data_IF_236885991152
#
_entry.id   IF_236885991152
#
_cell.length_a   1.000
_cell.length_b   1.000
_cell.length_c   1.000
_cell.angle_alpha   90.00
_cell.angle_beta   90.00
_cell.angle_gamma   90.00
#
_symmetry.space_group_name_H-M   'P 1'
#
loop_
_entity.id
_entity.type
_entity.pdbx_description
1 polymer ?
#
# COMPACT_ATOMS: atom_id res chain seq x y z
N UNK A 1 5.30 -11.23 6.42
CA UNK A 1 4.21 -12.85 7.03
C UNK A 1 5.68 -13.70 6.33
N UNK A 2 5.80 -13.74 5.02
CA UNK A 2 7.43 -14.99 4.14
C UNK A 2 8.25 -14.83 4.82
N UNK A 3 9.18 -13.73 5.41
CA UNK A 3 10.07 -14.05 6.26
C UNK A 3 10.29 -14.59 7.33
N UNK A 4 8.98 -14.19 8.17
CA UNK A 4 8.57 -14.81 9.69
C UNK A 4 8.60 -16.61 9.38
N UNK A 5 7.67 -16.37 8.76
CA UNK A 5 7.46 -18.22 7.75
C UNK A 5 8.77 -18.99 7.69
N UNK A 6 9.91 -18.03 6.96
CA UNK A 6 10.82 -19.20 6.31
C UNK A 6 11.91 -19.17 8.05
N UNK A 7 11.79 -17.97 8.82
CA UNK A 7 12.22 -17.75 9.83
C UNK A 7 12.00 -19.36 10.70
N UNK A 8 10.80 -18.81 11.20
CA UNK A 8 10.51 -20.30 12.11
C UNK A 8 10.35 -21.69 11.57
N UNK A 9 10.20 -21.88 10.56
CA UNK A 9 10.27 -23.11 9.87
C UNK A 9 11.63 -23.78 9.93
N UNK A 10 12.73 -23.37 10.09
CA UNK A 10 13.70 -23.66 10.58
C UNK A 10 14.01 -23.90 12.07
N UNK A 11 13.71 -23.68 12.46
CA UNK A 11 13.38 -23.75 14.51
C UNK A 11 12.79 -25.26 14.17
N UNK A 12 13.01 -25.92 15.65
CA UNK A 12 12.85 -27.43 16.13
C UNK A 12 11.36 -27.30 16.24
N UNK A 13 10.53 -26.14 16.82
CA UNK A 13 9.21 -25.70 16.83
C UNK A 13 8.39 -25.43 15.64
N UNK A 14 8.81 -25.48 14.53
CA UNK A 14 8.38 -24.90 13.35
C UNK A 14 7.01 -25.11 12.65
N UNK A 15 6.74 -26.58 13.08
CA UNK A 15 5.87 -27.59 13.08
C UNK A 15 4.50 -27.09 13.76
N UNK A 16 4.81 -26.20 14.61
CA UNK A 16 3.64 -25.95 16.23
C UNK A 16 2.72 -24.85 15.86
N UNK A 17 3.71 -23.79 15.15
CA UNK A 17 3.34 -22.23 14.67
C UNK A 17 2.38 -22.96 13.60
N UNK A 18 1.32 -22.10 13.68
CA UNK A 18 -0.13 -22.05 12.47
C UNK A 18 -0.04 -20.62 12.19
N UNK A 19 0.50 -20.43 11.05
CA UNK A 19 0.46 -18.68 10.50
C UNK A 19 -0.94 -18.57 9.45
N UNK A 20 -1.78 -17.07 10.21
CA UNK A 20 -2.92 -16.96 9.46
C UNK A 20 -2.61 -15.53 8.81
N UNK A 21 -3.27 -15.09 7.26
CA UNK A 21 -3.20 -14.09 6.87
C UNK A 21 -4.38 -13.38 6.82
N UNK A 22 -4.58 -12.13 7.43
CA UNK A 22 -5.93 -11.56 7.37
C UNK A 22 -5.92 -10.31 6.69
N UNK A 23 -6.71 -9.99 5.65
CA UNK A 23 -6.84 -8.77 4.74
C UNK A 23 -8.36 -8.52 4.56
N UNK A 24 -8.40 -7.03 4.43
CA UNK A 24 -10.23 -6.17 4.44
C UNK A 24 -10.22 -6.68 2.71
N UNK A 25 -9.34 -7.09 2.08
CA UNK A 25 -9.43 -7.12 0.38
C UNK A 25 -9.67 -8.40 -0.01
N UNK A 26 -10.35 -8.98 -1.37
CA UNK A 26 -10.99 -10.31 -1.43
C UNK A 26 -9.60 -11.05 -1.72
N UNK A 27 -9.35 -10.17 -2.33
CA UNK A 27 -7.56 -11.05 -2.92
C UNK A 27 -6.20 -10.82 -2.02
N UNK A 28 -5.16 -11.90 -2.42
CA UNK A 28 -3.62 -11.87 -1.63
C UNK A 28 -2.87 -10.12 -2.25
N UNK A 29 -3.56 -10.08 -3.65
CA UNK A 29 -2.91 -8.58 -4.06
C UNK A 29 -3.63 -7.71 -4.52
N UNK A 30 -4.08 -6.83 -5.45
CA UNK A 30 -4.71 -5.82 -6.20
C UNK A 30 -4.41 -6.52 -7.73
N UNK A 31 -3.04 -6.90 -8.26
CA UNK A 31 -2.61 -7.55 -9.42
C UNK A 31 -3.10 -8.33 -9.46
N UNK A 32 -3.95 -9.57 -9.94
CA UNK A 32 -3.99 -10.95 -10.22
C UNK A 32 -3.24 -11.90 -10.57
N UNK A 33 -2.51 -11.38 -11.50
CA UNK A 33 -1.27 -12.58 -11.72
C UNK A 33 -0.30 -12.88 -10.08
N UNK A 34 -0.35 -11.91 -9.85
CA UNK A 34 0.79 -12.21 -8.11
C UNK A 34 -0.32 -12.19 -7.06
N UNK A 35 -1.35 -11.72 -7.21
CA UNK A 35 -2.71 -12.34 -6.24
C UNK A 35 -2.53 -13.71 -6.32
N UNK A 36 -2.39 -14.56 -7.53
CA UNK A 36 -2.67 -16.10 -7.88
C UNK A 36 -1.36 -16.68 -7.41
N UNK A 37 -0.02 -16.10 -8.05
CA UNK A 37 0.95 -17.11 -7.37
C UNK A 37 1.24 -16.82 -5.95
N UNK A 38 0.78 -15.60 -5.18
CA UNK A 38 0.99 -15.38 -3.63
C UNK A 38 0.08 -16.78 -2.97
N UNK A 39 -1.28 -16.50 -3.94
CA UNK A 39 -2.42 -17.36 -3.36
C UNK A 39 -1.92 -19.07 -3.03
N UNK A 40 -1.21 -19.39 -4.34
CA UNK A 40 -0.17 -20.88 -4.89
C UNK A 40 0.49 -21.23 -3.32
N UNK A 41 1.29 -19.91 -3.38
CA UNK A 41 2.60 -20.32 -2.20
C UNK A 41 2.14 -20.46 -0.64
N UNK A 42 1.09 -19.54 -0.63
CA UNK A 42 0.01 -19.40 0.49
C UNK A 42 -0.17 -20.74 0.96
N UNK A 43 -1.31 -21.62 -0.04
CA UNK A 43 -1.78 -22.93 0.14
C UNK A 43 -0.47 -23.82 0.14
N UNK A 44 0.71 -23.91 -0.48
CA UNK A 44 1.51 -24.59 -0.54
C UNK A 44 2.73 -24.68 1.45
N UNK A 45 2.42 -23.45 1.48
CA UNK A 45 3.24 -23.13 3.20
C UNK A 45 1.73 -23.55 3.84
N UNK A 46 1.18 -23.98 3.91
CA UNK A 46 0.15 -24.27 5.06
C UNK A 46 -0.35 -22.99 5.71
N UNK A 47 -0.29 -21.70 5.07
CA UNK A 47 -0.77 -20.76 5.74
C UNK A 47 -2.27 -20.32 5.78
N UNK A 48 -3.09 -20.28 6.79
CA UNK A 48 -4.26 -20.21 6.48
C UNK A 48 -4.91 -18.30 5.95
N UNK A 49 -5.41 -18.35 4.84
CA UNK A 49 -5.92 -16.98 4.11
C UNK A 49 -7.57 -16.84 4.47
N UNK A 50 -7.77 -15.35 5.22
CA UNK A 50 -8.83 -14.57 5.65
C UNK A 50 -9.23 -13.52 4.95
N UNK A 51 -9.58 -13.57 4.24
CA UNK A 51 -9.48 -12.47 2.95
C UNK A 51 -11.04 -11.86 3.21
N UNK A 52 -11.86 -10.64 2.62
CA UNK A 52 -12.42 -9.38 3.72
C UNK A 52 -12.76 -9.48 4.51
N UNK A 53 -11.93 -9.32 5.71
CA UNK A 53 -11.89 -9.40 7.00
C UNK A 53 -10.81 -8.04 7.83
N UNK A 54 -11.66 -6.99 8.06
CA UNK A 54 -10.64 -5.89 8.10
C UNK A 54 -11.03 -5.89 9.78
N UNK A 55 -9.77 -5.72 10.55
CA UNK A 55 -9.15 -5.63 12.19
C UNK A 55 -9.91 -4.19 12.55
N UNK A 56 -11.09 -4.56 13.44
CA UNK A 56 -11.70 -3.39 14.20
C UNK A 56 -11.35 -2.85 15.51
N UNK A 57 -10.68 -4.21 16.03
CA UNK A 57 -10.38 -4.08 17.91
C UNK A 57 -9.23 -4.81 17.81
N UNK A 58 -8.16 -4.89 19.10
CA UNK A 58 -7.21 -5.58 19.35
C UNK A 58 -7.53 -5.33 20.96
N UNK A 59 -7.66 -6.61 21.66
CA UNK A 59 -7.40 -6.79 23.19
C UNK A 59 -6.10 -7.14 23.27
N UNK A 60 -5.04 -6.80 23.71
CA UNK A 60 -3.48 -7.04 24.05
C UNK A 60 -3.00 -7.27 25.28
N UNK A 61 -4.56 -7.21 26.14
CA UNK A 61 -4.29 -7.80 27.56
C UNK A 61 -4.58 -9.36 27.42
N UNK A 62 -5.88 -9.67 27.19
CA UNK A 62 -6.50 -10.79 26.37
C UNK A 62 -5.97 -11.48 25.11
N UNK A 63 -4.98 -10.89 24.41
CA UNK A 63 -4.43 -11.33 22.93
C UNK A 63 -5.41 -11.92 21.82
N UNK A 64 -6.51 -10.89 22.10
CA UNK A 64 -7.71 -11.11 21.26
C UNK A 64 -7.86 -9.67 20.03
N UNK A 65 -7.97 -10.42 18.48
CA UNK A 65 -8.26 -9.35 17.53
C UNK A 65 -9.76 -9.77 17.11
N UNK A 66 -10.37 -8.55 16.69
CA UNK A 66 -11.52 -8.56 16.13
C UNK A 66 -11.88 -8.08 14.66
N UNK A 67 -12.52 -9.03 14.07
CA UNK A 67 -12.90 -8.73 12.29
C UNK A 67 -13.99 -8.36 11.37
N UNK A 68 -14.28 -7.60 10.95
CA UNK A 68 -15.81 -7.32 10.63
C UNK A 68 -15.18 -7.28 9.18
N UNK A 69 -16.36 -9.06 8.75
CA UNK A 69 -16.20 -9.44 7.48
C UNK A 69 -17.23 -8.91 6.61
N UNK A 70 -16.83 -8.78 5.26
CA UNK A 70 -17.95 -8.37 4.43
C UNK A 70 -19.71 -8.15 4.38
N UNK A 71 -20.39 -9.41 5.41
CA UNK A 71 -21.79 -9.23 5.82
C UNK A 71 -21.76 -8.80 6.83
N UNK A 72 -20.86 -7.87 7.37
CA UNK A 72 -20.97 -6.96 9.03
C UNK A 72 -20.96 -8.19 10.01
N UNK A 73 -21.33 -9.18 9.70
CA UNK A 73 -20.64 -10.18 11.07
C UNK A 73 -19.12 -9.82 11.55
N UNK A 74 -18.65 -10.25 13.14
CA UNK A 74 -17.40 -10.11 13.51
C UNK A 74 -17.06 -11.54 13.70
N UNK A 75 -16.11 -11.62 13.77
CA UNK A 75 -14.98 -12.87 14.12
C UNK A 75 -14.29 -12.29 15.52
N UNK A 76 -13.81 -13.01 16.45
CA UNK A 76 -12.71 -12.62 17.86
C UNK A 76 -11.99 -14.06 17.29
N UNK A 77 -10.87 -13.91 17.17
CA UNK A 77 -9.53 -14.84 17.38
C UNK A 77 -8.53 -14.71 18.51
N UNK A 78 -7.85 -15.38 19.20
CA UNK A 78 -7.06 -15.50 20.08
C UNK A 78 -5.66 -15.43 18.65
N UNK A 79 -4.62 -14.76 19.37
CA UNK A 79 -2.97 -14.86 18.48
C UNK A 79 -1.87 -15.03 19.81
N UNK A 80 -0.80 -15.78 19.51
CA UNK A 80 -0.06 -15.17 20.48
C UNK A 80 0.97 -14.49 20.14
N UNK A 81 1.31 -14.02 18.68
CA UNK A 81 1.54 -12.71 17.70
C UNK A 81 0.99 -12.34 16.86
N UNK A 82 0.53 -10.73 17.06
CA UNK A 82 0.03 -10.15 16.22
C UNK A 82 1.05 -9.28 15.36
N UNK A 83 1.03 -9.14 14.05
CA UNK A 83 1.73 -8.19 13.52
C UNK A 83 0.65 -7.41 12.69
N UNK A 84 0.31 -6.25 12.73
CA UNK A 84 -0.85 -5.19 12.20
C UNK A 84 0.60 -4.33 11.36
N UNK A 85 -0.76 -4.08 10.15
CA UNK A 85 -0.16 -2.90 9.00
C UNK A 85 -1.15 -1.93 9.34
N UNK A 86 -1.16 -1.06 9.94
CA UNK A 86 -2.48 -0.52 9.71
C UNK A 86 -2.92 0.63 8.70
N UNK A 87 -4.03 1.01 8.39
CA UNK A 87 -4.40 1.93 6.93
C UNK A 87 -3.50 3.08 7.44
N UNK A 88 -3.05 3.63 5.82
CA UNK A 88 -2.07 4.80 5.49
C UNK A 88 -3.46 5.78 5.31
N UNK A 89 -3.50 6.65 5.89
CA UNK A 89 -4.06 8.06 5.63
C UNK A 89 -3.46 9.31 5.54
N UNK A 90 -4.21 10.47 5.05
CA UNK A 90 -3.76 11.78 4.81
C UNK A 90 -3.62 12.64 6.19
N UNK A 91 -2.38 13.15 5.90
CA UNK A 91 -1.59 13.66 7.58
C UNK A 91 -3.43 14.80 8.05
N UNK A 92 -3.70 14.64 8.88
CA UNK A 92 -4.43 15.90 9.71
C UNK A 92 -4.16 16.88 8.87
N UNK A 93 -2.77 17.68 8.82
CA UNK A 93 -2.69 19.17 8.79
C UNK A 93 -3.56 19.01 6.96
N UNK A 94 -2.93 18.30 6.56
CA UNK A 94 -3.90 18.45 4.53
C UNK A 94 -5.37 18.21 5.01
N UNK A 95 -5.50 17.52 5.57
CA UNK A 95 -7.28 16.97 5.42
C UNK A 95 -8.33 18.02 5.82
N UNK A 96 -7.40 19.56 6.32
CA UNK A 96 -8.52 21.01 6.63
C UNK A 96 -8.09 21.90 5.29
N UNK A 97 -7.17 21.19 4.22
CA UNK A 97 -6.03 22.39 3.33
C UNK A 97 -7.62 22.01 2.13
N UNK A 98 -7.82 23.07 1.59
CA UNK A 98 -8.42 23.56 -0.06
C UNK A 98 -7.42 22.93 -1.29
N UNK A 99 -6.37 22.75 -1.09
CA UNK A 99 -5.52 22.10 -1.64
C UNK A 99 -6.18 20.25 -2.16
N UNK A 100 -6.82 19.98 -1.15
CA UNK A 100 -6.84 18.54 -1.23
C UNK A 100 -7.99 17.99 -1.79
N UNK A 101 -8.41 16.56 -2.29
CA UNK A 101 -9.45 16.40 -3.05
C UNK A 101 -10.24 15.89 -1.30
N UNK A 102 -11.76 14.98 -1.58
CA UNK A 102 -12.50 14.63 -0.84
C UNK A 102 -12.08 13.35 0.42
N UNK A 103 -10.91 12.71 -0.38
CA UNK A 103 -10.02 11.53 0.38
C UNK A 103 -8.68 12.30 1.09
N UNK A 104 -8.72 13.75 1.29
CA UNK A 104 -7.71 14.49 1.61
C UNK A 104 -6.60 14.17 1.40
N UNK A 105 -6.52 14.21 0.39
CA UNK A 105 -4.87 13.89 -0.39
C UNK A 105 -4.67 15.39 -1.20
N UNK A 106 -3.51 15.41 -1.36
CA UNK A 106 -3.62 17.28 -2.35
C UNK A 106 -3.43 16.77 -3.60
N UNK A 107 -4.42 17.39 -4.56
CA UNK A 107 -5.41 16.87 -5.24
C UNK A 107 -4.22 17.37 -6.85
N UNK A 108 -3.88 16.50 -7.11
CA UNK A 108 -2.77 16.29 -8.41
C UNK A 108 -3.27 16.06 -9.75
N UNK A 109 -2.67 16.62 -10.80
CA UNK A 109 -2.75 15.92 -12.19
C UNK A 109 -2.03 15.05 -12.03
N UNK A 110 -1.94 13.76 -12.42
CA UNK A 110 -1.53 12.39 -12.40
C UNK A 110 -0.77 12.53 -13.46
N UNK A 111 -0.46 13.31 -14.47
CA UNK A 111 0.90 12.89 -15.29
C UNK A 111 1.44 14.05 -14.83
N UNK A 112 1.22 15.37 -14.69
CA UNK A 112 2.17 16.51 -14.53
C UNK A 112 2.79 16.84 -12.94
N UNK A 113 1.92 16.37 -12.02
CA UNK A 113 1.75 16.34 -10.49
C UNK A 113 1.74 17.52 -10.15
N UNK A 114 0.99 18.61 -11.23
CA UNK A 114 0.73 20.13 -10.89
C UNK A 114 -0.67 19.90 -10.01
N UNK A 115 -1.30 20.78 -9.07
CA UNK A 115 -2.74 20.95 -8.72
C UNK A 115 -3.66 21.04 -9.77
N UNK A 116 -4.57 20.53 -9.64
CA UNK A 116 -5.68 20.22 -10.66
C UNK A 116 -6.38 21.68 -10.43
N UNK A 117 -6.51 22.66 -9.51
CA UNK A 117 -7.31 23.88 -9.77
C UNK A 117 -5.99 24.95 -10.02
N UNK A 118 -6.82 25.74 -11.08
CA UNK A 118 -5.89 26.95 -11.20
C UNK A 118 -5.66 27.70 -9.99
N UNK A 119 -5.85 28.63 -9.63
CA UNK A 119 -6.04 28.52 -8.30
C UNK A 119 -4.97 28.71 -7.21
N UNK A 120 -4.31 27.26 -7.44
CA UNK A 120 -3.62 26.71 -6.54
C UNK A 120 -1.99 25.74 -7.46
N UNK A 121 -2.33 26.49 -8.94
CA UNK A 121 -1.32 26.37 -10.11
C UNK A 121 0.49 26.42 -9.46
N UNK A 122 0.42 26.97 -8.36
CA UNK A 122 1.97 26.72 -7.59
C UNK A 122 2.48 25.91 -6.93
N UNK A 123 1.01 25.09 -6.65
CA UNK A 123 0.94 23.42 -5.71
C UNK A 123 1.59 22.54 -6.82
N UNK A 124 2.36 21.65 -6.38
CA UNK A 124 2.65 20.12 -6.71
C UNK A 124 2.92 19.29 -5.56
N UNK A 125 2.28 17.97 -6.07
CA UNK A 125 2.71 17.50 -4.81
C UNK A 125 2.92 15.66 -5.92
N UNK A 126 3.63 14.85 -4.68
CA UNK A 126 4.14 13.53 -5.37
C UNK A 126 4.32 12.29 -4.11
N UNK A 127 4.23 11.38 -4.22
CA UNK A 127 4.80 10.41 -3.69
C UNK A 127 3.14 9.90 -2.58
N UNK A 128 3.33 10.03 -0.85
CA UNK A 128 2.40 9.63 -0.07
C UNK A 128 1.28 10.41 0.14
N UNK A 129 1.85 11.79 0.05
CA UNK A 129 0.49 12.80 0.39
C UNK A 129 -0.04 13.32 -0.68
N UNK A 130 0.01 13.29 -2.16
CA UNK A 130 -0.52 12.94 -3.29
C UNK A 130 -2.09 12.01 -3.40
N UNK A 131 -2.98 12.52 -4.79
CA UNK A 131 -4.32 11.95 -5.08
C UNK A 131 -3.48 11.31 -5.95
N UNK A 132 -2.08 10.35 -6.32
CA UNK A 132 -2.08 9.93 -7.34
C UNK A 132 -2.82 8.45 -7.35
N UNK A 133 -2.96 8.09 -8.22
CA UNK A 133 -4.07 6.63 -8.22
C UNK A 133 -3.00 5.11 -8.20
N UNK A 134 -1.45 5.43 -8.00
CA UNK A 134 -0.64 4.59 -8.23
C UNK A 134 -0.24 4.48 -6.05
N UNK A 135 0.04 2.80 -6.46
CA UNK A 135 0.51 2.38 -5.22
C UNK A 135 2.05 3.29 -4.57
N UNK A 136 1.89 4.10 -3.23
CA UNK A 136 2.80 4.77 -2.21
C UNK A 136 4.01 3.85 -2.20
N UNK A 137 4.89 4.29 -3.01
CA UNK A 137 6.27 3.49 -2.76
C UNK A 137 6.69 4.53 -3.06
N UNK A 138 8.70 3.39 -2.30
CA UNK A 138 9.57 4.81 -2.24
C UNK A 138 9.86 4.63 -4.18
N UNK A 139 9.55 3.80 -4.53
CA UNK A 139 10.34 3.11 -6.40
C UNK A 139 9.11 4.41 -7.36
N UNK A 140 7.96 4.81 -6.78
CA UNK A 140 6.92 5.69 -7.45
C UNK A 140 7.48 7.07 -6.87
N UNK A 141 8.29 7.16 -6.09
CA UNK A 141 8.89 8.92 -5.68
C UNK A 141 9.88 8.82 -6.91
N UNK A 142 10.60 7.87 -6.77
CA UNK A 142 11.82 8.46 -7.54
C UNK A 142 11.88 8.48 -8.94
N UNK A 143 10.56 7.90 -9.75
CA UNK A 143 9.88 8.17 -10.60
C UNK A 143 9.09 9.33 -10.60
N UNK A 144 8.53 10.19 -9.63
CA UNK A 144 7.87 10.97 -9.88
C UNK A 144 8.75 12.27 -9.57
N UNK A 145 9.84 12.17 -8.87
CA UNK A 145 10.52 13.43 -8.57
C UNK A 145 11.75 14.37 -9.86
N UNK A 146 11.86 13.38 -10.49
CA UNK A 146 12.36 14.60 -11.67
C UNK A 146 11.70 14.94 -12.63
N UNK A 147 10.36 14.31 -12.58
CA UNK A 147 8.93 14.96 -13.80
C UNK A 147 8.17 16.60 -12.80
N UNK A 148 8.36 15.83 -11.50
CA UNK A 148 8.12 17.17 -10.60
C UNK A 148 8.60 18.41 -10.74
N UNK A 149 10.14 18.10 -10.59
CA UNK A 149 11.14 19.42 -10.66
C UNK A 149 11.17 19.47 -12.18
N UNK A 150 11.14 19.29 -13.22
CA UNK A 150 11.28 19.53 -14.82
C UNK A 150 9.84 20.71 -14.65
N UNK A 151 8.59 20.09 -14.25
CA UNK A 151 7.69 20.94 -14.36
C UNK A 151 7.37 22.17 -13.65
N UNK A 152 7.98 22.21 -11.91
CA UNK A 152 8.23 22.99 -11.06
C UNK A 152 9.19 24.44 -12.10
N UNK A 153 10.62 24.24 -12.83
CA UNK A 153 11.09 24.92 -13.35
C UNK A 153 10.21 25.10 -14.65
N UNK A 154 10.01 24.76 -15.66
CA UNK A 154 9.17 25.30 -16.66
C UNK A 154 7.84 25.92 -16.14
N UNK A 155 7.10 26.11 -15.07
CA UNK A 155 6.40 26.75 -14.26
C UNK A 155 6.97 28.07 -14.02
N UNK A 156 8.16 28.06 -13.08
CA UNK A 156 8.90 29.31 -12.98
C UNK A 156 9.07 30.30 -14.05
N UNK A 157 9.49 29.64 -15.49
CA UNK A 157 10.20 30.37 -16.19
C UNK A 157 9.10 30.61 -17.14
N UNK A 158 8.17 29.88 -17.73
CA UNK A 158 7.35 30.21 -18.76
C UNK A 158 5.71 30.24 -18.42
N UNK A 159 5.09 29.78 -17.00
CA UNK A 159 4.33 29.58 -16.38
C UNK A 159 3.15 28.61 -17.24
N UNK A 160 3.91 27.83 -17.56
CA UNK A 160 3.13 26.47 -17.94
C UNK A 160 4.48 25.18 -17.44
N UNK A 161 3.43 24.20 -17.27
CA UNK A 161 4.34 22.66 -17.29
C UNK A 161 5.01 22.60 -18.66
N UNK A 162 6.42 21.33 -18.48
CA UNK A 162 6.63 20.91 -19.34
C UNK A 162 6.09 20.15 -20.17
N UNK A 163 7.03 19.30 -21.13
CA UNK A 163 6.39 17.64 -21.56
C UNK A 163 6.45 16.65 -21.00
N UNK A 164 6.95 16.89 -19.80
CA UNK A 164 7.39 15.71 -18.83
C UNK A 164 6.47 14.72 -18.30
N UNK A 165 5.97 13.83 -18.45
CA UNK A 165 4.75 13.57 -18.01
C UNK A 165 5.10 12.00 -17.12
N UNK A 166 4.56 11.89 -15.61
CA UNK A 166 4.80 10.41 -14.96
C UNK A 166 3.81 9.75 -15.46
N UNK A 167 4.35 8.40 -16.31
CA UNK A 167 3.93 7.69 -16.72
C UNK A 167 2.80 6.23 -15.61
N UNK A 168 2.88 6.43 -14.41
CA UNK A 168 2.67 5.72 -13.32
C UNK A 168 3.43 4.78 -13.03
N UNK A 169 4.73 4.50 -13.05
CA UNK A 169 5.88 3.76 -12.82
C UNK A 169 5.85 3.79 -11.59
N UNK A 170 5.61 2.30 -10.89
CA UNK A 170 5.71 1.83 -9.49
C UNK A 170 6.33 0.85 -9.15
N UNK A 171 6.63 0.53 -7.92
CA UNK A 171 7.25 -0.82 -7.84
C UNK A 171 7.89 -1.24 -6.28
N UNK A 172 7.39 -2.27 -5.83
CA UNK A 172 7.34 -3.30 -4.56
C UNK A 172 7.75 -4.40 -4.61
N UNK A 173 8.89 -4.75 -4.09
CA UNK A 173 9.97 -6.13 -4.10
C UNK A 173 8.97 -6.99 -3.15
N UNK A 174 8.73 -7.84 -3.47
CA UNK A 174 7.85 -9.62 -2.99
C UNK A 174 9.17 -10.15 -2.95
N UNK A 175 9.59 -10.14 -1.42
CA UNK A 175 10.80 -11.15 -0.82
C UNK A 175 10.50 -12.23 -0.94
N UNK A 176 11.02 -13.52 -0.92
CA UNK A 176 10.93 -14.92 -0.71
C UNK A 176 12.56 -15.41 -0.61
N UNK A 177 12.65 -15.95 1.25
CA UNK A 177 13.76 -16.18 1.08
C UNK A 177 14.71 -17.62 0.14
N UNK A 178 13.51 -18.03 -0.20
CA UNK A 178 14.31 -19.31 -1.16
C UNK A 178 14.32 -19.50 -2.62
N UNK A 179 13.33 -18.19 -3.18
CA UNK A 179 12.96 -18.18 -4.36
C UNK A 179 12.63 -16.81 -5.47
N UNK A 180 13.26 -16.04 -5.00
CA UNK A 180 13.43 -14.86 -6.15
C UNK A 180 12.37 -13.42 -4.94
N UNK A 181 12.63 -12.78 -6.41
CA UNK A 181 11.83 -11.00 -6.25
C UNK A 181 10.70 -11.51 -7.21
N UNK A 182 9.35 -10.85 -7.01
CA UNK A 182 8.36 -10.65 -7.82
C UNK A 182 8.90 -8.96 -7.82
N UNK A 183 9.31 -8.40 -9.24
CA UNK A 183 9.00 -6.96 -9.64
C UNK A 183 7.31 -6.64 -10.00
N UNK A 184 6.85 -5.38 -9.01
CA UNK A 184 5.72 -5.09 -9.39
C UNK A 184 5.93 -3.84 -11.12
N UNK A 185 4.96 -3.95 -11.61
CA UNK A 185 4.71 -3.38 -13.12
C UNK A 185 3.61 -2.38 -12.70
N UNK A 186 3.80 -1.83 -13.55
CA UNK A 186 3.04 -0.38 -14.31
C UNK A 186 1.78 -0.42 -13.62
N UNK A 187 0.82 0.53 -13.54
CA UNK A 187 -0.49 0.14 -13.34
C UNK A 187 -1.28 0.96 -14.49
#
# INVERSE_FOLDING_TARGET
>A
MWMAWDRYKQTKRGDNIKTDFYTGMPTMFSVKKYSDALNDLRVERGVGGHFQHNLVSIDTQNRKATFRKADQSTVEIDFTLLHVTPPMGPLDVLKSSPIVDAAGWVDVDKGTLRHVKPEFGNIFALGDCSSLPTSKTAAAITSQAPILTENIFSVMDTGKVSSAIYDGYTSCPVGFLHLGFIHGSKF
#
